data_IF_308889057428
#
_entry.id   IF_308889057428
#
_cell.length_a   1.000
_cell.length_b   1.000
_cell.length_c   1.000
_cell.angle_alpha   90.00
_cell.angle_beta   90.00
_cell.angle_gamma   90.00
#
_symmetry.space_group_name_H-M   'P 1'
#
loop_
_entity.id
_entity.type
_entity.pdbx_description
1 polymer ?
#
# COMPACT_ATOMS: atom_id res chain seq x y z
N UNK A 1 23.96 -6.35 -11.45
CA UNK A 1 22.37 -6.52 -10.88
C UNK A 1 21.92 -5.15 -10.66
N UNK A 2 21.72 -4.66 -11.14
CA UNK A 2 21.38 -2.98 -10.83
C UNK A 2 20.25 -2.85 -10.00
N UNK A 3 20.17 -2.73 -8.99
CA UNK A 3 19.19 -2.32 -7.93
C UNK A 3 18.31 -1.67 -8.55
N UNK A 4 17.64 -1.75 -9.39
CA UNK A 4 16.32 -0.97 -9.93
C UNK A 4 15.74 -0.28 -7.56
N UNK A 5 16.15 0.35 -7.35
CA UNK A 5 15.34 0.79 -6.20
C UNK A 5 14.35 0.98 -6.15
N UNK A 6 13.70 -0.50 -5.90
CA UNK A 6 11.90 -0.35 -5.17
C UNK A 6 12.01 0.52 -4.61
N UNK A 7 10.95 1.96 -4.92
CA UNK A 7 11.21 2.79 -3.73
C UNK A 7 9.79 2.33 -3.01
N UNK A 8 10.50 1.69 -1.91
CA UNK A 8 9.28 1.15 -1.01
C UNK A 8 9.42 2.51 0.09
N UNK A 9 7.92 2.85 0.49
CA UNK A 9 7.84 3.92 1.74
C UNK A 9 6.64 2.88 2.37
N UNK A 10 7.13 2.95 3.73
CA UNK A 10 5.95 2.42 4.58
C UNK A 10 5.23 3.78 5.02
N UNK A 11 3.69 3.82 5.19
CA UNK A 11 2.67 5.05 5.44
C UNK A 11 2.21 4.72 6.30
N UNK A 12 2.21 3.87 6.82
CA UNK A 12 1.38 3.58 8.56
C UNK A 12 1.65 2.59 8.91
N UNK A 13 2.04 1.88 10.48
CA UNK A 13 2.48 0.99 10.71
C UNK A 13 1.54 0.82 12.35
N UNK A 14 1.24 -0.22 12.32
CA UNK A 14 0.26 -0.41 13.90
C UNK A 14 1.21 -2.10 14.50
N UNK A 15 0.68 -2.43 16.00
CA UNK A 15 1.04 -3.71 15.94
C UNK A 15 0.98 -4.95 15.49
N UNK A 16 -0.47 -4.89 14.42
CA UNK A 16 -1.03 -6.05 13.94
C UNK A 16 -1.34 -5.38 12.27
N UNK A 17 -1.05 -4.11 11.72
CA UNK A 17 -1.11 -3.89 10.29
C UNK A 17 -0.30 -2.92 10.18
N UNK A 18 -0.41 -3.05 8.46
CA UNK A 18 0.62 -2.19 8.12
C UNK A 18 0.58 -1.73 6.56
N UNK A 19 0.42 -0.33 6.27
CA UNK A 19 0.28 0.17 5.25
C UNK A 19 1.56 0.62 4.75
N UNK A 20 2.10 -0.18 3.15
CA UNK A 20 3.03 0.55 2.73
C UNK A 20 2.86 0.52 0.96
N UNK A 21 3.89 1.38 0.38
CA UNK A 21 3.81 1.08 -1.21
C UNK A 21 5.31 1.03 -1.54
N UNK A 22 5.26 0.28 -3.00
CA UNK A 22 6.37 0.60 -3.95
C UNK A 22 5.86 1.33 -5.12
N UNK A 23 6.91 2.12 -5.66
CA UNK A 23 7.14 2.28 -7.26
C UNK A 23 8.10 1.68 -7.67
N UNK A 24 7.71 0.98 -9.23
CA UNK A 24 8.19 0.52 -10.26
C UNK A 24 8.02 1.23 -11.27
N UNK A 25 8.58 0.14 -12.53
CA UNK A 25 8.29 0.94 -13.96
C UNK A 25 6.77 1.14 -14.75
N UNK A 26 6.02 0.09 -13.96
CA UNK A 26 4.55 -0.02 -14.20
C UNK A 26 3.56 0.80 -13.49
N UNK A 27 4.22 1.66 -12.09
CA UNK A 27 3.34 2.72 -11.55
C UNK A 27 3.54 2.53 -10.05
N UNK A 28 2.68 3.31 -9.39
CA UNK A 28 2.43 2.87 -7.62
C UNK A 28 1.55 1.33 -7.15
N UNK A 29 2.44 0.56 -6.31
CA UNK A 29 1.07 -0.46 -5.70
C UNK A 29 1.36 -0.20 -4.59
N UNK A 30 0.31 0.18 -3.95
CA UNK A 30 0.05 -0.08 -2.15
C UNK A 30 0.05 -1.34 -2.03
N UNK A 31 0.25 -1.72 -0.63
CA UNK A 31 0.40 -2.93 -0.07
C UNK A 31 -0.21 -2.86 1.93
N UNK A 32 -1.52 -3.79 1.76
CA UNK A 32 -1.89 -3.08 3.38
C UNK A 32 -1.80 -4.74 3.51
N UNK A 33 -1.26 -4.64 4.68
CA UNK A 33 -0.95 -6.27 5.83
C UNK A 33 -1.85 -6.28 6.66
N UNK A 34 -3.17 -7.22 6.77
CA UNK A 34 -4.14 -7.45 7.70
C UNK A 34 -3.46 -8.80 8.76
N UNK A 35 -2.46 -8.72 8.73
CA UNK A 35 -1.88 -10.02 9.93
C UNK A 35 -1.72 -11.11 9.25
N UNK A 36 -2.46 -11.68 8.85
CA UNK A 36 -3.40 -13.25 7.77
C UNK A 36 -3.15 -12.71 6.05
N UNK A 37 -3.50 -11.87 5.94
CA UNK A 37 -3.76 -11.25 4.72
C UNK A 37 -2.94 -10.01 4.05
N UNK A 38 -2.92 -10.20 2.56
CA UNK A 38 -2.10 -9.14 2.11
C UNK A 38 -2.92 -8.42 0.83
N UNK A 39 -3.36 -7.33 0.75
CA UNK A 39 -3.81 -6.80 -0.05
C UNK A 39 -3.22 -5.83 -0.98
N UNK A 40 -3.61 -6.43 -2.33
CA UNK A 40 -2.34 -5.64 -3.33
C UNK A 40 -3.14 -4.77 -4.21
N UNK A 41 -3.11 -3.12 -4.38
CA UNK A 41 -3.81 -2.32 -4.97
C UNK A 41 -3.00 -1.61 -5.87
N UNK A 42 -3.52 -1.32 -6.62
CA UNK A 42 -3.44 -0.20 -7.74
C UNK A 42 -3.18 1.39 -7.11
N UNK A 43 -2.55 2.54 -7.44
CA UNK A 43 -2.90 3.91 -7.01
C UNK A 43 -4.15 4.10 -6.79
N UNK A 44 -5.26 3.66 -8.77
CA UNK A 44 -6.54 4.57 -8.27
C UNK A 44 -7.51 3.86 -7.14
N UNK A 45 -7.71 2.25 -7.37
CA UNK A 45 -8.37 1.77 -5.91
C UNK A 45 -7.65 2.09 -4.72
N UNK A 46 -6.36 2.48 -4.15
CA UNK A 46 -6.37 2.87 -3.13
C UNK A 46 -6.61 3.84 -2.70
N UNK A 47 -7.17 5.46 -3.71
CA UNK A 47 -7.46 6.33 -3.48
C UNK A 47 -9.34 6.47 -3.15
N UNK A 48 -9.67 4.93 -3.34
CA UNK A 48 -11.40 4.58 -3.33
C UNK A 48 -10.99 4.17 -1.86
N UNK A 49 -10.53 3.15 -1.65
CA UNK A 49 -10.28 2.66 -0.24
C UNK A 49 -10.33 3.47 0.77
N UNK A 50 -9.11 4.82 0.69
CA UNK A 50 -8.97 5.29 1.60
C UNK A 50 -10.28 6.11 1.77
N UNK A 51 -10.72 7.05 1.06
CA UNK A 51 -11.97 7.21 0.71
C UNK A 51 -13.04 6.73 1.06
N UNK A 52 -13.13 5.42 1.31
CA UNK A 52 -14.13 4.55 2.31
C UNK A 52 -13.95 4.46 2.87
N UNK A 53 -12.70 4.27 3.51
CA UNK A 53 -12.71 4.33 5.33
C UNK A 53 -12.54 5.30 5.81
N UNK A 54 -12.36 6.74 5.16
CA UNK A 54 -12.87 8.15 5.97
C UNK A 54 -14.00 8.73 6.27
N UNK A 55 -15.03 7.45 5.22
CA UNK A 55 -16.20 7.52 5.32
C UNK A 55 -17.03 6.71 6.63
N UNK A 56 -16.06 6.15 7.49
CA UNK A 56 -16.74 5.22 8.10
C UNK A 56 -17.34 5.91 9.37
N UNK A 57 -18.19 6.13 9.87
CA UNK A 57 -19.17 6.85 11.09
C UNK A 57 -18.31 6.30 12.05
#
# INVERSE_FOLDING_TARGET
MSDEEMNTEVLSETENFIAWRHEDEDGVTYHLELGGLTLHISADEWDELVTLFKAIK
#
